data_IF_698868157688
#
_entry.id   IF_698868157688
#
_cell.length_a   1.000
_cell.length_b   1.000
_cell.length_c   1.000
_cell.angle_alpha   90.00
_cell.angle_beta   90.00
_cell.angle_gamma   90.00
#
_symmetry.space_group_name_H-M   'P 1'
#
loop_
_entity.id
_entity.type
_entity.pdbx_description
1 polymer ?
#
# COMPACT_ATOMS: atom_id res chain seq x y z
N UNK A 1 30.18 -8.61 -24.59
CA UNK A 1 30.09 -8.57 -25.95
C UNK A 1 30.62 -9.79 -26.66
N UNK A 2 29.62 -10.88 -26.50
CA UNK A 2 30.41 -11.96 -27.98
C UNK A 2 29.72 -11.88 -29.45
N UNK A 3 30.41 -12.67 -30.21
CA UNK A 3 30.29 -12.58 -31.55
C UNK A 3 29.78 -14.49 -31.51
N UNK A 4 28.60 -14.94 -32.12
CA UNK A 4 28.29 -15.73 -32.50
C UNK A 4 28.93 -16.13 -33.80
N UNK A 5 29.90 -17.09 -33.99
CA UNK A 5 30.46 -17.31 -35.47
C UNK A 5 29.41 -18.43 -35.42
N UNK A 6 28.68 -18.98 -36.53
CA UNK A 6 27.90 -20.02 -37.30
C UNK A 6 28.61 -20.85 -38.16
N UNK A 7 28.69 -21.99 -38.06
CA UNK A 7 29.80 -23.18 -39.17
C UNK A 7 28.58 -24.21 -39.46
N UNK A 8 28.00 -24.04 -40.84
CA UNK A 8 27.25 -25.18 -41.22
C UNK A 8 26.95 -26.78 -41.18
N UNK A 9 28.80 -26.65 -41.45
CA UNK A 9 29.03 -27.86 -41.72
C UNK A 9 29.38 -28.41 -40.70
N UNK A 10 28.98 -29.26 -39.88
CA UNK A 10 29.82 -29.79 -38.41
C UNK A 10 30.84 -30.24 -38.78
N UNK A 11 30.41 -31.81 -39.47
CA UNK A 11 32.08 -32.41 -39.55
C UNK A 11 33.13 -31.53 -40.20
N UNK A 12 33.14 -30.70 -40.70
CA UNK A 12 34.64 -30.28 -41.29
C UNK A 12 34.70 -29.19 -40.18
N UNK A 13 34.05 -28.86 -39.34
CA UNK A 13 34.54 -27.81 -37.46
C UNK A 13 35.00 -29.05 -37.27
N UNK A 14 34.32 -30.24 -36.94
CA UNK A 14 35.20 -31.13 -35.98
C UNK A 14 35.98 -31.93 -36.44
N UNK A 15 36.35 -31.98 -37.32
CA UNK A 15 37.36 -32.18 -38.24
C UNK A 15 38.72 -31.32 -38.66
N UNK A 16 38.47 -30.10 -38.19
CA UNK A 16 39.00 -28.60 -37.87
C UNK A 16 39.54 -28.43 -36.60
N UNK A 17 38.78 -28.97 -35.58
CA UNK A 17 39.29 -28.66 -33.73
C UNK A 17 39.51 -29.66 -33.72
N UNK A 18 39.76 -31.52 -34.49
CA UNK A 18 40.78 -32.14 -34.28
C UNK A 18 42.00 -31.88 -34.77
N UNK A 19 42.56 -31.54 -35.83
CA UNK A 19 43.44 -30.67 -36.46
C UNK A 19 44.33 -30.13 -35.98
N UNK A 20 43.34 -28.80 -35.07
CA UNK A 20 43.64 -27.94 -34.53
C UNK A 20 42.91 -27.73 -33.08
N UNK A 21 43.29 -28.05 -32.08
CA UNK A 21 43.28 -28.08 -30.57
C UNK A 21 43.07 -26.34 -30.08
N UNK A 22 43.66 -25.85 -30.58
CA UNK A 22 43.41 -24.29 -30.00
C UNK A 22 42.67 -23.62 -30.65
N UNK A 23 42.08 -23.84 -31.35
CA UNK A 23 41.58 -22.60 -32.50
C UNK A 23 40.03 -22.50 -31.68
N UNK A 24 39.36 -23.34 -30.77
CA UNK A 24 38.18 -23.12 -29.93
C UNK A 24 38.78 -21.76 -28.86
N UNK A 25 39.64 -22.38 -28.10
CA UNK A 25 40.41 -21.06 -26.89
C UNK A 25 40.84 -19.96 -27.78
N UNK A 26 41.10 -19.89 -28.97
CA UNK A 26 41.83 -18.85 -29.90
C UNK A 26 40.36 -18.04 -30.10
N UNK A 27 39.48 -18.44 -30.55
CA UNK A 27 38.55 -17.60 -31.12
C UNK A 27 37.29 -17.50 -29.34
N UNK A 28 37.55 -17.91 -28.07
CA UNK A 28 36.96 -17.36 -26.96
C UNK A 28 37.91 -16.38 -26.26
N UNK A 29 39.11 -16.38 -26.90
CA UNK A 29 40.23 -15.04 -26.38
C UNK A 29 39.92 -14.10 -27.00
N UNK A 30 39.02 -14.18 -28.37
CA UNK A 30 38.93 -13.40 -28.84
C UNK A 30 37.56 -12.70 -28.91
N UNK A 31 36.62 -13.31 -28.03
CA UNK A 31 35.09 -13.12 -27.71
C UNK A 31 34.15 -13.67 -28.66
N UNK A 32 34.76 -15.16 -29.91
CA UNK A 32 34.20 -15.46 -30.54
C UNK A 32 33.33 -16.85 -30.35
N UNK A 33 32.16 -16.91 -30.10
CA UNK A 33 32.17 -18.23 -29.73
C UNK A 33 31.44 -19.41 -31.30
N UNK A 34 32.42 -19.69 -31.47
CA UNK A 34 31.98 -21.30 -32.53
C UNK A 34 31.05 -21.92 -32.64
N UNK A 35 29.74 -22.23 -33.46
CA UNK A 35 28.58 -22.70 -33.18
C UNK A 35 28.21 -23.26 -34.16
N UNK A 36 27.95 -24.52 -34.34
CA UNK A 36 27.02 -25.68 -35.13
C UNK A 36 25.82 -25.45 -35.18
N UNK A 37 25.06 -26.19 -36.15
CA UNK A 37 23.73 -25.81 -35.94
C UNK A 37 23.21 -26.72 -34.39
N UNK A 38 24.17 -27.75 -34.34
CA UNK A 38 23.42 -28.34 -32.88
C UNK A 38 23.37 -27.85 -31.35
N UNK A 39 24.89 -26.70 -31.63
CA UNK A 39 25.20 -25.95 -30.67
C UNK A 39 24.31 -24.35 -29.87
N UNK A 40 24.12 -24.04 -31.48
CA UNK A 40 23.58 -22.70 -31.67
C UNK A 40 22.33 -22.73 -31.27
N UNK A 41 21.47 -23.68 -31.12
CA UNK A 41 20.15 -23.68 -30.13
C UNK A 41 20.53 -23.84 -28.90
N UNK A 42 21.44 -24.78 -28.32
CA UNK A 42 21.70 -24.42 -26.83
C UNK A 42 21.94 -23.35 -26.66
N UNK A 43 23.15 -22.43 -27.51
CA UNK A 43 23.29 -21.11 -26.74
C UNK A 43 21.82 -20.01 -27.04
N UNK A 44 21.23 -19.98 -27.58
CA UNK A 44 20.16 -19.30 -27.81
C UNK A 44 18.81 -19.90 -26.75
N UNK A 45 19.07 -20.68 -26.19
CA UNK A 45 18.01 -21.54 -25.18
C UNK A 45 18.67 -20.55 -24.01
N UNK A 46 20.15 -20.68 -23.57
CA UNK A 46 20.06 -20.38 -22.62
C UNK A 46 20.52 -18.47 -22.83
N UNK A 47 20.97 -18.09 -23.59
CA UNK A 47 21.05 -16.80 -23.60
C UNK A 47 19.01 -16.46 -23.03
N UNK A 48 18.09 -16.78 -23.74
CA UNK A 48 16.83 -16.71 -23.97
C UNK A 48 16.71 -16.96 -22.13
N UNK A 49 17.15 -17.96 -21.46
CA UNK A 49 16.71 -18.09 -20.01
C UNK A 49 17.35 -17.50 -18.90
N UNK A 50 18.74 -16.45 -19.24
CA UNK A 50 19.83 -15.28 -18.91
C UNK A 50 18.62 -14.32 -19.06
N UNK A 51 17.48 -13.92 -19.67
CA UNK A 51 17.80 -12.87 -20.27
C UNK A 51 16.11 -13.22 -18.97
N UNK A 52 15.20 -14.03 -19.29
CA UNK A 52 13.91 -14.40 -18.78
C UNK A 52 14.44 -14.70 -17.09
N UNK A 53 15.22 -14.55 -16.56
CA UNK A 53 15.66 -14.79 -15.48
C UNK A 53 15.78 -13.50 -14.38
N UNK A 54 16.91 -12.60 -15.55
CA UNK A 54 16.96 -10.92 -15.70
C UNK A 54 15.57 -10.35 -15.35
N UNK A 55 14.95 -10.44 -16.23
CA UNK A 55 13.66 -9.75 -16.06
C UNK A 55 12.68 -9.83 -15.18
N UNK A 56 12.78 -11.60 -14.54
CA UNK A 56 12.03 -11.91 -13.45
C UNK A 56 12.62 -11.23 -11.74
N UNK A 57 14.24 -11.34 -12.29
CA UNK A 57 15.18 -10.62 -10.92
C UNK A 57 14.55 -8.88 -10.96
N UNK A 58 14.35 -8.39 -11.84
CA UNK A 58 14.22 -7.03 -12.09
C UNK A 58 12.73 -6.48 -11.71
N UNK A 59 11.74 -7.27 -11.83
CA UNK A 59 10.77 -7.47 -11.85
C UNK A 59 10.41 -7.48 -10.29
N UNK A 60 10.97 -8.84 -9.50
CA UNK A 60 10.67 -9.10 -7.90
C UNK A 60 11.62 -7.49 -7.15
N UNK A 61 12.62 -7.61 -7.64
CA UNK A 61 12.99 -5.62 -6.86
C UNK A 61 12.30 -5.03 -7.21
N UNK A 62 11.45 -4.84 -8.00
CA UNK A 62 10.58 -4.04 -8.43
C UNK A 62 9.37 -3.83 -7.14
N UNK A 63 8.57 -4.92 -7.66
CA UNK A 63 7.51 -5.21 -6.56
C UNK A 63 7.72 -5.29 -5.31
N UNK A 64 8.77 -5.93 -5.05
CA UNK A 64 9.64 -5.68 -3.23
C UNK A 64 9.25 -4.09 -3.13
N UNK A 65 9.98 -3.10 -4.01
CA UNK A 65 10.03 -1.81 -3.60
C UNK A 65 8.91 -1.11 -3.47
N UNK A 66 7.82 -1.30 -4.36
CA UNK A 66 6.33 -0.68 -4.43
C UNK A 66 5.34 -1.53 -3.49
N UNK A 67 5.75 -2.26 -2.69
CA UNK A 67 5.38 -3.35 -1.56
C UNK A 67 5.71 -2.57 -0.35
N UNK A 68 7.06 -1.98 0.02
CA UNK A 68 7.30 -1.66 1.14
C UNK A 68 6.82 -0.05 0.90
N UNK A 69 6.68 0.32 0.09
CA UNK A 69 6.40 1.85 -0.15
C UNK A 69 4.49 1.88 0.22
N UNK A 70 4.17 0.96 -0.13
CA UNK A 70 2.59 0.53 0.21
C UNK A 70 2.11 0.40 1.74
N UNK A 71 3.21 -0.48 2.25
CA UNK A 71 3.46 -0.92 3.88
C UNK A 71 3.16 0.13 4.43
N UNK A 72 4.38 0.93 4.02
CA UNK A 72 4.80 2.36 4.94
C UNK A 72 3.48 3.34 4.73
N UNK A 73 2.77 3.50 3.49
CA UNK A 73 1.62 4.63 3.40
C UNK A 73 0.55 4.25 4.19
N UNK A 74 0.31 2.44 4.27
CA UNK A 74 -0.61 1.74 5.17
C UNK A 74 -0.74 2.55 6.51
N UNK A 75 0.46 1.78 7.07
CA UNK A 75 0.74 2.51 8.33
C UNK A 75 0.31 4.00 9.17
N UNK A 76 1.15 4.77 7.96
CA UNK A 76 0.93 6.36 8.57
C UNK A 76 -0.38 6.52 8.11
N UNK A 77 -1.26 5.86 7.31
CA UNK A 77 -3.15 6.06 7.36
C UNK A 77 -3.78 5.19 8.51
N UNK A 78 -3.11 4.11 9.13
CA UNK A 78 -3.52 3.34 10.19
C UNK A 78 -3.25 5.01 11.22
N UNK A 79 -2.22 5.38 11.47
CA UNK A 79 -1.95 6.46 12.93
C UNK A 79 -2.80 7.44 12.29
N UNK A 80 -3.17 8.15 11.13
CA UNK A 80 -4.10 9.32 10.77
C UNK A 80 -5.40 8.78 11.25
N UNK A 81 -6.14 7.29 11.01
CA UNK A 81 -7.26 6.91 11.83
C UNK A 81 -7.50 6.99 13.10
N UNK A 82 -5.92 6.23 14.20
CA UNK A 82 -6.22 6.66 15.47
C UNK A 82 -6.58 8.01 15.84
N UNK A 83 -5.42 8.75 15.36
CA UNK A 83 -5.80 10.49 15.54
C UNK A 83 -7.01 11.01 15.60
N UNK A 84 -7.89 10.35 14.52
CA UNK A 84 -8.95 10.64 13.85
C UNK A 84 -10.16 9.94 15.34
N UNK A 85 -10.34 9.15 15.65
CA UNK A 85 -10.60 8.00 16.89
C UNK A 85 -10.68 8.99 18.43
N UNK A 86 -9.58 9.55 18.55
CA UNK A 86 -9.39 10.52 19.82
C UNK A 86 -9.67 11.80 19.68
N UNK A 87 -9.83 12.27 18.31
CA UNK A 87 -10.37 13.86 18.07
C UNK A 87 -12.01 13.38 18.46
N UNK A 88 -12.82 12.14 18.02
CA UNK A 88 -14.20 12.25 18.12
C UNK A 88 -14.49 11.69 19.29
N UNK A 89 -13.55 10.95 20.23
CA UNK A 89 -14.03 10.81 21.75
C UNK A 89 -13.69 12.01 22.47
N UNK A 90 -12.76 12.86 21.97
CA UNK A 90 -12.75 14.56 23.01
C UNK A 90 -13.53 15.59 22.21
N UNK A 91 -14.35 15.26 21.21
CA UNK A 91 -15.55 15.64 20.68
C UNK A 91 -16.94 15.08 21.41
N UNK A 92 -16.64 13.99 21.96
CA UNK A 92 -18.02 13.28 22.63
C UNK A 92 -17.84 13.84 23.62
N UNK A 93 -16.75 13.95 24.77
CA UNK A 93 -16.58 14.43 26.07
C UNK A 93 -17.00 15.91 25.90
N UNK A 94 -16.48 16.37 25.29
CA UNK A 94 -17.35 18.07 25.50
C UNK A 94 -18.66 18.40 25.15
N UNK A 95 -19.19 17.49 24.12
CA UNK A 95 -20.71 17.27 24.22
C UNK A 95 -21.31 17.12 25.32
N UNK A 96 -20.88 15.78 26.01
CA UNK A 96 -21.13 15.31 27.43
C UNK A 96 -21.36 16.53 28.58
N UNK A 97 -19.81 16.97 28.24
CA UNK A 97 -20.02 17.77 29.27
C UNK A 97 -20.80 19.17 29.40
N UNK A 98 -21.20 19.34 27.75
CA UNK A 98 -21.84 20.54 27.65
C UNK A 98 -23.60 20.35 28.05
N UNK A 99 -23.66 18.96 27.64
CA UNK A 99 -25.16 18.85 28.02
C UNK A 99 -25.47 18.08 29.08
N UNK A 100 -24.51 18.07 30.18
CA UNK A 100 -24.56 17.86 31.49
C UNK A 100 -24.74 19.18 32.23
N UNK A 101 -23.82 20.17 32.02
CA UNK A 101 -24.36 21.95 32.30
C UNK A 101 -25.50 21.82 31.94
N UNK A 102 -26.42 21.49 31.30
CA UNK A 102 -27.63 22.47 30.71
C UNK A 102 -28.15 21.73 31.30
N UNK A 103 -28.55 20.20 31.44
CA UNK A 103 -29.75 19.68 32.30
C UNK A 103 -29.36 18.69 33.18
N UNK A 104 -28.56 18.19 33.48
CA UNK A 104 -28.39 16.89 34.54
C UNK A 104 -27.28 17.55 35.86
N UNK A 105 -26.65 18.32 35.42
CA UNK A 105 -25.51 18.63 36.26
C UNK A 105 -25.95 19.34 37.58
N UNK A 106 -25.26 19.14 39.25
CA UNK A 106 -25.28 19.85 39.57
C UNK A 106 -25.58 21.44 39.67
N UNK A 107 -26.59 22.18 39.93
CA UNK A 107 -26.82 23.39 39.33
C UNK A 107 -26.61 23.33 37.79
N UNK A 108 -27.42 23.21 37.31
CA UNK A 108 -27.58 22.62 35.52
C UNK A 108 -28.53 24.19 35.09
N UNK A 109 -28.22 24.69 34.10
CA UNK A 109 -29.26 25.89 33.67
C UNK A 109 -30.46 25.70 33.36
N UNK A 110 -31.06 24.50 33.18
CA UNK A 110 -32.33 24.29 33.26
C UNK A 110 -33.17 24.70 34.38
N UNK A 111 -32.87 23.95 35.26
CA UNK A 111 -33.08 24.22 37.20
C UNK A 111 -33.01 25.48 37.57
N UNK A 112 -32.18 26.23 37.04
CA UNK A 112 -31.44 27.50 37.39
C UNK A 112 -32.69 28.47 36.99
N UNK A 113 -32.83 27.93 35.46
CA UNK A 113 -33.54 28.81 34.68
C UNK A 113 -35.29 28.84 35.50
N UNK A 114 -35.18 27.92 35.80
CA UNK A 114 -36.72 26.86 36.51
C UNK A 114 -37.36 28.02 37.83
N UNK A 115 -36.18 27.58 38.20
CA UNK A 115 -36.18 28.34 39.65
C UNK A 115 -36.33 29.78 39.39
N UNK A 116 -35.76 30.65 38.66
CA UNK A 116 -36.20 32.06 38.75
C UNK A 116 -37.34 32.27 38.00
N UNK A 117 -37.92 31.65 36.72
CA UNK A 117 -39.29 31.18 36.91
C UNK A 117 -40.64 31.61 37.70
N UNK A 118 -40.02 30.66 38.90
CA UNK A 118 -40.94 30.42 39.77
C UNK A 118 -40.68 31.52 41.05
N UNK A 119 -40.08 31.84 41.28
CA UNK A 119 -39.78 33.35 42.16
C UNK A 119 -40.02 34.85 41.10
N UNK A 120 -40.92 34.88 40.01
CA UNK A 120 -41.59 35.83 39.24
C UNK A 120 -40.84 36.58 38.21
N UNK A 121 -39.96 36.37 38.13
CA UNK A 121 -39.31 36.37 36.52
C UNK A 121 -39.96 36.61 35.37
N UNK A 122 -40.26 37.18 34.79
CA UNK A 122 -40.82 37.17 33.30
C UNK A 122 -39.34 37.11 32.15
N UNK A 123 -39.15 36.34 31.56
CA UNK A 123 -38.27 36.16 30.33
C UNK A 123 -39.16 37.16 29.10
N UNK A 124 -38.50 37.56 28.52
CA UNK A 124 -38.61 38.83 27.13
C UNK A 124 -38.94 37.44 26.19
N UNK A 125 -37.81 36.67 26.37
CA UNK A 125 -38.27 35.35 24.93
C UNK A 125 -38.03 34.10 25.62
N UNK A 126 -39.33 33.28 25.28
CA UNK A 126 -39.57 31.95 25.70
C UNK A 126 -38.41 31.05 24.91
N UNK A 127 -37.93 29.81 25.29
CA UNK A 127 -37.35 28.96 24.50
C UNK A 127 -38.43 28.10 24.07
N UNK A 128 -38.35 27.76 22.87
CA UNK A 128 -39.78 26.28 22.25
C UNK A 128 -39.57 25.50 23.13
N UNK A 129 -40.87 25.15 23.70
CA UNK A 129 -41.26 24.08 24.72
C UNK A 129 -40.89 22.75 24.04
N UNK A 130 -39.78 21.94 24.30
CA UNK A 130 -39.66 20.35 23.82
C UNK A 130 -39.58 19.69 24.73
N UNK A 131 -40.65 20.00 25.56
CA UNK A 131 -41.13 19.09 26.34
C UNK A 131 -42.64 19.18 26.89
N UNK A 132 -43.62 18.38 26.29
CA UNK A 132 -44.93 17.80 26.59
C UNK A 132 -45.58 17.12 25.37
N UNK A 133 -45.10 15.84 24.75
CA UNK A 133 -45.51 14.89 23.89
C UNK A 133 -45.30 13.18 24.45
N UNK A 134 -44.56 13.14 25.44
CA UNK A 134 -44.58 11.58 25.96
C UNK A 134 -45.26 11.14 27.09
N UNK A 135 -46.24 11.57 27.52
CA UNK A 135 -47.14 11.23 28.65
C UNK A 135 -48.63 11.36 28.44
N UNK A 136 -48.93 11.07 27.64
CA UNK A 136 -50.98 10.25 27.46
C UNK A 136 -50.35 9.39 26.09
N UNK A 137 -49.89 8.20 26.76
CA UNK A 137 -49.92 6.84 25.69
C UNK A 137 -50.72 5.73 27.63
N UNK A 138 -51.63 6.04 27.61
CA UNK A 138 -51.80 4.92 28.75
C UNK A 138 -53.52 5.46 28.92
N UNK A 139 -54.25 4.85 28.14
CA UNK A 139 -55.38 4.34 28.24
C UNK A 139 -56.20 3.95 27.43
#
# INVERSE_FOLDING_TARGET
DYVLMFIPVEPAFLLAVESDPELVTLALNNNIMLVSPTNLLVALRTINNIWQYEYQNQNAQKIAQHAAKLYDKFAGFVGDMEKIGKAVESTQKHYDAALNKLTSGRGNLVRQVEQFRALGVQPSKRLADTSDDEADEQD
#
